data_IF_859638474466
#
_entry.id   IF_859638474466
#
_cell.length_a   1.000
_cell.length_b   1.000
_cell.length_c   1.000
_cell.angle_alpha   90.00
_cell.angle_beta   90.00
_cell.angle_gamma   90.00
#
_symmetry.space_group_name_H-M   'P 1'
#
loop_
_entity.id
_entity.type
_entity.pdbx_description
1 polymer ?
#
# COMPACT_ATOMS: atom_id res chain seq x y z
N UNK A 1 9.03 7.09 20.56
CA UNK A 1 8.02 6.20 20.10
C UNK A 1 6.78 6.43 20.07
N UNK A 2 6.28 6.94 18.92
CA UNK A 2 4.88 7.56 18.55
C UNK A 2 3.63 7.25 19.00
N UNK A 3 3.06 7.70 19.14
CA UNK A 3 1.65 6.77 19.45
C UNK A 3 1.26 5.40 18.93
N UNK A 4 0.91 5.87 17.71
CA UNK A 4 0.69 4.57 16.62
C UNK A 4 1.89 3.55 16.43
N UNK A 5 3.20 3.54 16.56
CA UNK A 5 4.03 2.63 17.03
C UNK A 5 3.79 1.90 18.19
N UNK A 6 3.47 2.59 19.51
CA UNK A 6 3.42 2.56 20.57
C UNK A 6 1.89 1.64 20.76
N UNK A 7 0.80 2.25 20.31
CA UNK A 7 -0.80 1.54 20.06
C UNK A 7 -0.25 -0.21 19.32
N UNK A 8 0.67 -0.11 18.22
CA UNK A 8 1.13 -1.52 16.92
C UNK A 8 1.74 -2.46 18.54
N UNK A 9 2.60 -2.06 19.34
CA UNK A 9 3.42 -2.57 20.07
C UNK A 9 2.30 -3.38 21.27
N UNK A 10 1.50 -2.42 21.58
CA UNK A 10 -0.03 -3.36 22.71
C UNK A 10 -0.18 -4.25 22.45
N UNK A 11 -0.85 -3.97 20.59
CA UNK A 11 -1.72 -4.84 20.15
C UNK A 11 -0.88 -5.97 20.28
N UNK A 12 0.34 -5.87 19.42
CA UNK A 12 1.47 -7.03 19.07
C UNK A 12 1.77 -7.81 20.09
N UNK A 13 1.92 -7.20 21.71
CA UNK A 13 1.86 -8.24 23.22
C UNK A 13 0.51 -8.87 22.86
N UNK A 14 -0.54 -7.88 22.89
CA UNK A 14 -1.61 -8.72 23.17
C UNK A 14 -1.90 -10.31 22.48
N UNK A 15 -1.59 -10.26 21.06
CA UNK A 15 -1.79 -10.99 20.18
C UNK A 15 -0.49 -12.30 20.19
N UNK A 16 0.83 -12.21 20.19
CA UNK A 16 1.72 -12.59 20.67
C UNK A 16 1.68 -13.27 22.11
N UNK A 17 0.73 -12.64 22.98
CA UNK A 17 1.07 -13.15 24.25
C UNK A 17 2.14 -12.79 24.82
N UNK A 18 2.75 -11.79 24.76
CA UNK A 18 3.86 -11.25 25.10
C UNK A 18 3.78 -9.94 26.50
N UNK A 19 3.19 -10.40 26.69
CA UNK A 19 2.59 -9.42 28.13
C UNK A 19 4.09 -8.81 29.27
N UNK A 20 4.10 -8.17 28.94
CA UNK A 20 5.59 -7.36 29.82
C UNK A 20 6.78 -7.59 28.89
N UNK A 21 7.07 -8.14 27.92
CA UNK A 21 7.90 -8.33 26.95
C UNK A 21 8.52 -7.31 26.49
N UNK A 22 9.81 -6.53 26.39
CA UNK A 22 10.44 -5.69 25.87
C UNK A 22 10.17 -5.80 23.94
N UNK A 23 10.48 -5.20 23.47
CA UNK A 23 10.07 -5.21 21.80
C UNK A 23 11.20 -5.87 21.12
N UNK A 24 12.43 -6.30 21.44
CA UNK A 24 13.01 -7.50 21.66
C UNK A 24 12.51 -9.12 21.41
N UNK A 25 11.25 -9.13 21.67
CA UNK A 25 10.78 -10.59 21.60
C UNK A 25 9.31 -10.07 20.26
N UNK A 26 9.36 -8.88 19.89
CA UNK A 26 8.01 -9.16 18.94
C UNK A 26 8.57 -8.79 17.67
N UNK A 27 7.59 -10.42 17.40
CA UNK A 27 8.07 -11.12 15.78
C UNK A 27 7.47 -10.53 14.65
N UNK A 28 5.87 -10.44 15.62
CA UNK A 28 4.54 -9.63 14.05
C UNK A 28 4.49 -8.24 14.77
N UNK A 29 4.63 -7.00 13.77
CA UNK A 29 3.83 -5.81 14.14
C UNK A 29 3.24 -5.48 12.95
N UNK A 30 2.12 -4.60 13.26
CA UNK A 30 1.79 -3.55 12.08
C UNK A 30 1.28 -2.54 12.67
N UNK A 31 1.14 -1.59 12.43
CA UNK A 31 1.30 0.02 12.53
C UNK A 31 0.20 0.92 11.81
N UNK A 32 -0.49 1.11 11.64
CA UNK A 32 -1.68 1.75 10.76
C UNK A 32 -2.21 3.60 11.13
N UNK A 33 -1.66 4.02 10.37
CA UNK A 33 -1.96 5.56 10.49
C UNK A 33 -1.12 6.97 11.13
N UNK A 34 0.56 6.08 10.82
CA UNK A 34 1.66 6.46 11.52
C UNK A 34 2.37 7.75 10.60
N UNK A 35 1.91 8.98 10.48
CA UNK A 35 2.87 9.94 10.01
C UNK A 35 4.12 10.13 9.70
N UNK A 36 5.02 8.60 10.87
CA UNK A 36 6.12 8.50 10.75
C UNK A 36 6.11 7.03 11.66
N UNK A 37 7.98 6.51 10.91
CA UNK A 37 8.00 5.25 11.46
C UNK A 37 9.40 5.11 12.04
N UNK A 38 10.05 6.12 12.87
CA UNK A 38 10.91 5.89 13.68
C UNK A 38 11.21 4.90 14.84
N UNK A 39 9.92 5.10 15.40
CA UNK A 39 9.53 4.07 16.00
C UNK A 39 10.03 2.43 16.22
N UNK A 40 10.21 2.20 14.86
CA UNK A 40 10.05 0.77 13.78
C UNK A 40 11.68 -0.10 14.25
N UNK A 41 12.83 0.92 14.77
CA UNK A 41 13.76 0.27 14.69
C UNK A 41 13.96 -0.11 16.20
N UNK A 42 13.37 -0.14 16.91
CA UNK A 42 13.52 -0.82 18.18
C UNK A 42 12.51 -1.95 18.28
N UNK A 43 12.61 -2.72 17.40
CA UNK A 43 11.95 -4.28 17.38
C UNK A 43 12.82 -5.32 16.22
N UNK A 44 14.11 -5.59 17.13
CA UNK A 44 15.45 -6.26 16.04
C UNK A 44 15.20 -7.82 15.47
N UNK A 45 13.70 -8.32 16.40
CA UNK A 45 12.91 -9.85 15.84
C UNK A 45 12.11 -9.17 15.12
N UNK A 46 11.65 -8.44 14.14
CA UNK A 46 10.73 -8.76 13.74
C UNK A 46 10.72 -9.76 11.82
N UNK A 47 9.79 -10.65 12.20
CA UNK A 47 9.33 -11.42 10.98
C UNK A 47 8.43 -10.81 10.10
N UNK A 48 7.36 -10.17 10.69
CA UNK A 48 5.78 -9.77 9.78
C UNK A 48 5.71 -8.26 10.40
N UNK A 49 5.89 -7.28 9.30
CA UNK A 49 5.86 -5.74 9.37
C UNK A 49 4.61 -5.74 8.55
N UNK A 50 3.42 -5.01 8.93
CA UNK A 50 2.39 -4.52 8.43
C UNK A 50 2.33 -3.27 8.74
N UNK A 51 2.13 -2.34 7.29
CA UNK A 51 2.04 -0.94 7.51
C UNK A 51 0.81 -0.18 6.37
N UNK A 52 -0.27 0.72 7.57
CA UNK A 52 -1.36 0.53 7.01
C UNK A 52 -1.73 1.95 6.88
N UNK A 53 -2.15 2.61 5.92
CA UNK A 53 -1.86 4.17 5.88
C UNK A 53 -1.44 4.78 6.45
N UNK A 54 0.32 4.24 6.57
CA UNK A 54 1.25 5.28 7.04
C UNK A 54 1.83 6.21 6.10
N UNK A 55 2.42 7.55 6.31
CA UNK A 55 2.80 8.10 5.38
C UNK A 55 4.08 9.61 5.91
N UNK A 56 4.96 9.30 5.14
CA UNK A 56 5.48 8.90 4.23
C UNK A 56 6.46 7.43 4.32
N UNK A 57 5.41 6.45 3.73
CA UNK A 57 6.47 5.51 3.73
C UNK A 57 7.50 5.17 3.02
N UNK A 58 8.99 5.53 3.34
CA UNK A 58 10.43 4.93 2.25
C UNK A 58 10.62 4.02 2.62
N UNK A 59 10.85 2.69 2.19
CA UNK A 59 11.54 1.69 2.48
C UNK A 59 12.77 2.27 2.84
N UNK A 60 13.44 2.92 2.50
CA UNK A 60 15.41 3.08 2.46
C UNK A 60 15.48 3.73 3.71
N UNK A 61 14.47 4.36 4.46
CA UNK A 61 14.00 5.07 5.98
C UNK A 61 13.98 3.83 6.74
N UNK A 62 13.60 2.79 6.67
CA UNK A 62 13.59 1.88 7.19
C UNK A 62 15.35 1.07 7.93
N UNK A 63 14.90 0.66 8.94
CA UNK A 63 16.15 -0.49 9.59
C UNK A 63 16.49 -0.99 8.32
N UNK A 64 17.84 -2.30 8.37
CA UNK A 64 18.14 -2.75 8.14
C UNK A 64 17.24 -4.31 8.87
N UNK A 65 16.18 -4.95 8.16
CA UNK A 65 15.59 -5.44 9.14
C UNK A 65 16.29 -7.23 8.38
N UNK A 66 17.31 -7.78 8.67
CA UNK A 66 17.31 -9.40 8.37
C UNK A 66 16.95 -10.24 9.20
N UNK A 67 15.89 -10.04 9.81
CA UNK A 67 14.67 -11.59 10.13
C UNK A 67 13.32 -11.16 9.36
N UNK A 68 13.28 -10.40 8.54
CA UNK A 68 11.99 -10.02 8.10
C UNK A 68 11.63 -10.91 7.05
N UNK A 69 10.53 -11.59 6.94
CA UNK A 69 10.12 -12.58 5.91
C UNK A 69 8.73 -11.99 5.31
N UNK A 70 7.79 -11.08 5.90
CA UNK A 70 6.81 -10.58 5.59
C UNK A 70 6.89 -9.42 5.34
N UNK A 71 6.15 -8.29 4.10
CA UNK A 71 6.75 -7.10 4.59
C UNK A 71 5.11 -6.44 3.77
N UNK A 72 4.20 -5.97 4.54
CA UNK A 72 3.25 -5.40 3.78
C UNK A 72 3.01 -3.70 3.68
N UNK A 73 2.74 -3.33 2.86
CA UNK A 73 2.64 -1.71 3.03
C UNK A 73 1.64 -1.67 2.29
N UNK A 74 0.24 -0.68 2.69
CA UNK A 74 -0.98 -0.58 1.83
C UNK A 74 -1.58 0.98 2.40
N UNK A 75 -2.05 1.29 1.34
CA UNK A 75 -2.62 2.71 1.13
C UNK A 75 -1.61 3.74 1.88
N UNK A 76 -0.32 3.97 1.82
CA UNK A 76 0.86 4.20 2.81
C UNK A 76 1.61 5.02 1.49
N UNK A 77 1.18 5.35 0.34
CA UNK A 77 1.47 6.54 -0.44
C UNK A 77 3.16 6.18 -1.15
N UNK A 78 3.21 4.79 -0.88
CA UNK A 78 5.01 4.42 -1.47
C UNK A 78 5.19 4.91 -2.95
N UNK A 79 6.02 5.53 -3.16
CA UNK A 79 6.49 5.68 -4.57
C UNK A 79 7.87 5.46 -5.25
N UNK A 80 8.35 4.35 -4.71
CA UNK A 80 9.76 3.26 -4.97
C UNK A 80 9.87 2.75 -4.09
N UNK A 81 10.52 1.51 -4.91
CA UNK A 81 11.11 0.31 -3.84
C UNK A 81 12.33 0.43 -3.19
N UNK A 82 12.89 2.07 -3.31
CA UNK A 82 14.54 1.90 -2.82
C UNK A 82 15.06 1.63 -1.14
N UNK A 83 15.79 0.87 -1.27
CA UNK A 83 16.29 0.34 -0.13
C UNK A 83 15.41 -1.06 -0.03
N UNK A 84 14.69 -2.14 -0.62
CA UNK A 84 13.59 -2.85 -0.66
C UNK A 84 14.91 -4.21 -0.29
N UNK A 85 16.72 -3.70 -0.68
CA UNK A 85 17.70 -4.72 -0.16
C UNK A 85 18.13 -4.99 0.97
N UNK A 86 17.28 -4.25 1.78
CA UNK A 86 17.91 -4.35 3.63
C UNK A 86 17.01 -5.43 3.83
N UNK A 87 16.27 -5.92 3.50
CA UNK A 87 14.87 -7.36 3.76
C UNK A 87 15.71 -8.97 3.09
N UNK A 88 17.25 -8.71 3.71
CA UNK A 88 17.45 -9.74 2.72
C UNK A 88 16.80 -11.24 2.79
N UNK A 89 15.60 -11.55 4.03
CA UNK A 89 14.96 -12.84 4.06
C UNK A 89 13.45 -12.69 3.54
N UNK A 90 13.57 -11.42 2.65
CA UNK A 90 11.90 -11.26 2.25
C UNK A 90 11.51 -12.07 1.47
N UNK A 91 10.17 -12.80 1.51
CA UNK A 91 10.04 -13.73 0.67
C UNK A 91 8.41 -13.50 0.24
N UNK A 92 7.86 -12.55 1.26
CA UNK A 92 6.08 -12.11 0.94
C UNK A 92 6.20 -10.60 0.63
N UNK A 93 6.25 -10.10 -0.06
CA UNK A 93 5.95 -8.51 -0.48
C UNK A 93 4.29 -8.04 -0.84
N UNK A 94 3.42 -7.21 -0.10
CA UNK A 94 2.39 -6.87 -0.31
C UNK A 94 2.52 -5.38 -0.66
N UNK A 95 2.92 -4.61 -1.60
CA UNK A 95 2.66 -3.18 -1.68
C UNK A 95 1.71 -2.45 -2.46
N UNK A 96 0.16 -3.31 -2.01
CA UNK A 96 -0.80 -2.55 -2.99
C UNK A 96 -1.45 -1.25 -2.66
N UNK A 97 -2.12 -0.72 -3.36
CA UNK A 97 -3.19 0.47 -2.92
C UNK A 97 -1.63 1.94 -2.80
N UNK A 98 -0.22 1.87 -3.35
CA UNK A 98 0.45 2.58 -3.56
C UNK A 98 1.01 3.93 -4.26
N UNK A 99 1.26 4.17 -5.07
CA UNK A 99 1.92 4.91 -5.76
C UNK A 99 3.06 4.74 -6.50
N UNK A 100 2.97 3.30 -6.82
CA UNK A 100 4.58 2.55 -7.30
C UNK A 100 4.37 2.47 -9.35
N UNK A 101 5.48 3.44 -9.20
CA UNK A 101 5.91 3.49 -11.29
C UNK A 101 6.26 2.56 -11.51
N UNK A 102 7.81 2.56 -11.32
CA UNK A 102 8.65 0.69 -11.34
C UNK A 102 8.54 0.13 -10.41
N UNK A 103 8.67 -0.99 -10.90
CA UNK A 103 9.18 -2.69 -9.95
C UNK A 103 10.32 -3.09 -10.24
N UNK A 104 11.41 -2.36 -11.44
CA UNK A 104 12.82 -2.99 -11.62
C UNK A 104 13.90 -3.23 -10.17
N UNK A 105 13.68 -2.69 -9.20
CA UNK A 105 14.12 -3.07 -7.66
C UNK A 105 13.81 -4.24 -7.51
N UNK A 106 12.68 -4.79 -7.70
CA UNK A 106 12.05 -6.42 -7.43
C UNK A 106 13.18 -7.55 -8.45
N UNK A 107 13.34 -7.22 -9.79
CA UNK A 107 14.32 -8.20 -10.08
C UNK A 107 15.70 -8.59 -9.35
N UNK A 108 16.11 -7.41 -8.61
CA UNK A 108 16.98 -8.29 -7.20
C UNK A 108 16.29 -8.83 -6.29
N UNK A 109 15.21 -8.71 -5.67
CA UNK A 109 14.85 -8.97 -4.72
C UNK A 109 14.44 -10.93 -4.63
N UNK A 110 14.61 -11.49 -3.26
CA UNK A 110 14.35 -12.30 -3.10
C UNK A 110 12.96 -13.36 -2.97
N UNK A 111 12.06 -12.45 -2.68
CA UNK A 111 10.47 -12.47 -2.55
C UNK A 111 10.08 -13.25 -3.71
N UNK A 112 9.15 -14.28 -3.25
CA UNK A 112 8.34 -15.02 -3.87
C UNK A 112 6.92 -15.32 -4.33
N UNK A 113 6.35 -14.19 -3.34
CA UNK A 113 5.24 -13.75 -3.50
C UNK A 113 4.88 -11.93 -3.47
N UNK A 114 4.56 -11.84 -4.53
CA UNK A 114 4.30 -10.13 -4.53
C UNK A 114 2.90 -9.64 -5.07
N UNK A 115 2.56 -8.52 -4.23
CA UNK A 115 1.14 -8.15 -4.42
C UNK A 115 1.12 -6.70 -4.79
N UNK A 116 0.62 -6.20 -5.83
CA UNK A 116 0.69 -4.80 -6.70
C UNK A 116 0.15 -4.10 -7.00
N UNK A 117 -1.33 -4.82 -6.80
CA UNK A 117 -2.51 -4.37 -7.71
C UNK A 117 -2.85 -2.93 -6.70
N UNK A 118 -3.49 -1.67 -7.30
CA UNK A 118 -3.63 -0.64 -6.81
C UNK A 118 -2.41 0.16 -7.44
N UNK A 119 -1.56 0.29 -7.79
CA UNK A 119 -0.67 0.98 -8.72
C UNK A 119 -0.79 1.14 -9.67
N UNK A 120 0.00 2.80 -10.16
CA UNK A 120 -0.14 3.18 -11.29
C UNK A 120 1.28 2.85 -12.23
N UNK A 121 1.26 1.81 -11.66
CA UNK A 121 2.29 0.80 -12.59
C UNK A 121 2.62 1.61 -14.19
N UNK A 122 4.13 1.86 -14.46
CA UNK A 122 4.48 1.73 -15.71
C UNK A 122 4.16 0.79 -16.55
N UNK A 123 4.43 1.73 -18.08
CA UNK A 123 4.26 0.35 -18.88
C UNK A 123 5.20 -0.97 -18.85
N UNK A 124 6.42 -0.53 -18.82
CA UNK A 124 7.59 -1.51 -18.73
C UNK A 124 7.18 -2.50 -17.33
N UNK A 125 7.09 -1.51 -16.24
CA UNK A 125 6.82 -2.36 -15.09
C UNK A 125 5.55 -3.73 -15.05
N UNK A 126 4.29 -3.06 -15.99
CA UNK A 126 3.40 -4.60 -15.94
C UNK A 126 3.46 -4.78 -17.10
N UNK A 127 4.15 -4.55 -18.20
CA UNK A 127 3.83 -5.59 -19.47
C UNK A 127 5.58 -6.35 -19.51
N UNK A 128 6.69 -6.19 -18.77
CA UNK A 128 7.35 -6.49 -18.95
C UNK A 128 8.18 -7.05 -17.91
N UNK A 129 8.01 -6.32 -16.51
CA UNK A 129 8.90 -6.93 -15.35
C UNK A 129 8.21 -8.05 -14.53
N UNK A 130 6.65 -7.41 -14.45
CA UNK A 130 5.41 -8.43 -14.04
C UNK A 130 5.58 -9.97 -14.55
N UNK A 131 5.80 -10.06 -16.11
CA UNK A 131 6.01 -11.21 -16.60
C UNK A 131 7.12 -12.06 -16.28
N UNK A 132 8.60 -11.27 -16.27
CA UNK A 132 9.58 -11.71 -16.34
C UNK A 132 9.59 -12.05 -15.01
N UNK A 133 9.00 -11.42 -13.41
CA UNK A 133 9.18 -11.90 -12.60
C UNK A 133 8.25 -13.38 -12.12
N UNK A 134 7.17 -13.60 -12.97
CA UNK A 134 6.40 -14.50 -12.73
C UNK A 134 7.21 -15.80 -13.71
N UNK A 135 8.14 -15.64 -14.70
CA UNK A 135 8.83 -16.80 -15.44
C UNK A 135 10.14 -17.42 -14.43
N UNK A 136 10.25 -16.74 -13.71
CA UNK A 136 11.26 -16.97 -12.74
C UNK A 136 10.20 -17.63 -11.56
N UNK A 137 9.36 -18.25 -11.42
CA UNK A 137 8.49 -19.10 -10.60
C UNK A 137 8.06 -17.73 -9.46
N UNK A 138 8.06 -16.65 -9.33
CA UNK A 138 7.59 -15.48 -8.54
C UNK A 138 5.90 -15.56 -8.53
N UNK A 139 5.07 -15.94 -7.70
CA UNK A 139 3.57 -15.65 -7.46
C UNK A 139 3.41 -14.19 -7.67
N UNK A 140 2.79 -13.62 -8.72
CA UNK A 140 2.57 -12.24 -8.68
C UNK A 140 1.07 -11.85 -8.57
N UNK A 141 0.51 -10.95 -8.20
CA UNK A 141 -0.64 -10.59 -8.25
C UNK A 141 -0.31 -8.93 -8.27
N UNK A 142 -1.41 -7.91 -9.47
CA UNK A 142 -1.39 -7.27 -9.67
C UNK A 142 -2.73 -7.16 -10.17
N UNK A 143 -3.68 -5.73 -10.74
CA UNK A 143 -4.35 -5.40 -11.45
C UNK A 143 -4.86 -6.27 -12.70
N UNK A 144 -6.15 -6.38 -13.21
CA UNK A 144 -6.38 -6.46 -14.37
C UNK A 144 -6.30 -5.43 -15.42
N UNK A 145 -6.04 -5.38 -16.77
CA UNK A 145 -5.31 -4.62 -17.65
C UNK A 145 -6.50 -3.30 -17.42
N UNK A 146 -7.69 -3.38 -17.50
CA UNK A 146 -8.52 -2.47 -17.79
C UNK A 146 -8.76 -1.02 -16.44
N UNK A 147 -8.15 -1.88 -14.71
CA UNK A 147 -8.12 -1.15 -13.77
C UNK A 147 -6.68 -0.55 -13.33
N UNK A 148 -5.62 -1.55 -13.96
CA UNK A 148 -4.44 -0.80 -14.32
C UNK A 148 -4.46 0.43 -15.06
N UNK A 149 -4.85 0.51 -16.27
CA UNK A 149 -5.15 1.33 -17.23
C UNK A 149 -5.69 2.63 -16.98
N UNK A 150 -7.29 2.41 -16.12
CA UNK A 150 -8.07 3.30 -15.51
C UNK A 150 -6.96 3.73 -14.21
N UNK A 151 -6.68 3.10 -13.72
CA UNK A 151 -5.13 3.82 -12.71
C UNK A 151 -4.25 5.07 -12.92
N UNK A 152 -3.78 3.93 -13.96
CA UNK A 152 -2.66 5.00 -14.66
C UNK A 152 -3.28 6.40 -15.50
N UNK A 153 -4.47 6.05 -16.08
CA UNK A 153 -5.10 7.46 -17.17
C UNK A 153 -5.67 8.77 -16.32
N UNK A 154 -6.27 7.92 -14.49
CA UNK A 154 -6.50 9.46 -13.53
C UNK A 154 -4.88 9.96 -13.40
N UNK A 155 -4.22 9.21 -12.61
CA UNK A 155 -2.97 9.94 -12.28
C UNK A 155 -1.99 10.47 -13.29
N UNK A 156 -2.04 10.34 -14.78
CA UNK A 156 -1.39 10.87 -15.85
C UNK A 156 -2.35 11.88 -16.42
N UNK A 157 -3.59 12.53 -15.60
CA UNK A 157 -4.52 13.44 -15.65
C UNK A 157 -4.43 14.47 -14.10
N UNK A 158 -3.32 13.96 -13.03
CA UNK A 158 -3.43 14.51 -12.57
C UNK A 158 -4.45 14.60 -10.73
N UNK A 159 -5.14 13.28 -11.40
CA UNK A 159 -5.98 12.58 -10.70
C UNK A 159 -5.69 11.69 -9.33
N UNK A 160 -5.33 11.79 -8.14
CA UNK A 160 -4.82 10.93 -7.45
C UNK A 160 -5.39 9.75 -6.82
N UNK A 161 -6.44 9.40 -7.54
CA UNK A 161 -6.90 8.60 -7.16
C UNK A 161 -6.86 7.39 -7.90
N UNK A 162 -6.20 5.88 -7.72
CA UNK A 162 -6.36 4.65 -8.19
C UNK A 162 -7.61 3.37 -7.62
N UNK A 163 -7.76 3.17 -8.77
CA UNK A 163 -8.98 1.94 -9.28
C UNK A 163 -8.30 0.77 -8.63
N UNK A 164 -9.07 0.22 -7.49
CA UNK A 164 -9.34 -1.13 -7.32
C UNK A 164 -10.29 -2.19 -7.06
N UNK A 165 -10.29 -3.33 -7.69
CA UNK A 165 -11.52 -4.09 -8.19
C UNK A 165 -11.72 -5.16 -6.83
N UNK A 166 -12.34 -5.55 -6.24
CA UNK A 166 -12.49 -6.59 -5.06
C UNK A 166 -13.77 -7.22 -5.77
N UNK A 167 -13.45 -8.57 -6.18
CA UNK A 167 -15.07 -9.34 -6.64
C UNK A 167 -15.05 -8.69 -7.54
N UNK A 168 -16.94 -9.05 -7.77
CA UNK A 168 -17.25 -8.03 -8.62
C UNK A 168 -17.49 -6.47 -8.58
N UNK A 169 -16.66 -5.66 -7.63
CA UNK A 169 -17.25 -3.98 -7.59
C UNK A 169 -15.88 -3.50 -7.61
N UNK A 170 -15.81 -1.94 -7.96
CA UNK A 170 -15.00 -1.51 -8.04
C UNK A 170 -14.86 -0.09 -7.48
N UNK A 171 -13.40 0.20 -6.67
CA UNK A 171 -13.47 1.58 -5.85
C UNK A 171 -12.46 2.57 -6.49
N UNK A 172 -12.66 3.78 -5.83
CA UNK A 172 -11.60 4.30 -6.20
C UNK A 172 -10.95 4.92 -4.61
N UNK A 173 -9.95 4.97 -4.46
CA UNK A 173 -9.32 5.53 -3.34
C UNK A 173 -7.85 6.08 -3.68
N UNK A 174 -7.50 6.99 -2.81
CA UNK A 174 -6.36 7.91 -2.75
C UNK A 174 -5.43 7.28 -1.47
N UNK A 175 -3.88 6.92 -2.16
CA UNK A 175 -3.11 6.14 -1.63
C UNK A 175 -2.81 7.03 -0.10
N UNK A 176 -2.33 7.25 1.31
CA UNK A 176 -1.44 7.73 1.82
C UNK A 176 -2.53 8.31 3.11
N UNK A 177 -2.33 9.34 4.08
CA UNK A 177 -2.33 9.74 4.98
C UNK A 177 -3.76 10.79 4.98
N UNK A 178 -3.77 11.43 3.50
CA UNK A 178 -5.24 11.96 3.32
C UNK A 178 -5.96 11.37 3.49
N UNK A 179 -6.23 10.07 3.11
CA UNK A 179 -7.53 9.20 3.00
C UNK A 179 -7.66 8.05 3.67
N UNK A 180 -8.73 7.65 4.39
CA UNK A 180 -8.25 6.28 4.93
C UNK A 180 -8.93 5.33 4.10
N UNK A 181 -9.10 4.29 4.65
CA UNK A 181 -9.42 2.75 4.14
C UNK A 181 -11.28 2.69 4.02
N UNK A 182 -11.76 3.82 5.13
CA UNK A 182 -13.29 3.76 5.19
C UNK A 182 -13.87 4.51 3.37
N UNK A 183 -12.92 5.43 3.05
CA UNK A 183 -13.18 6.66 2.05
C UNK A 183 -12.99 5.91 0.61
N UNK A 184 -13.20 4.18 0.45
CA UNK A 184 -13.40 4.00 -0.51
C UNK A 184 -14.71 4.46 -1.31
N UNK A 185 -14.67 4.89 -2.51
CA UNK A 185 -16.11 5.15 -3.30
C UNK A 185 -15.88 3.57 -4.19
N UNK A 186 -17.05 3.69 -4.33
CA UNK A 186 -17.75 2.22 -4.73
C UNK A 186 -18.50 3.51 -6.36
N UNK A 187 -17.88 2.47 -7.40
CA UNK A 187 -17.82 3.15 -8.70
C UNK A 187 -18.33 2.67 -9.85
N UNK A 188 -19.22 2.97 -10.90
CA UNK A 188 -19.50 2.53 -12.25
C UNK A 188 -18.39 2.59 -12.92
N UNK A 189 -17.47 1.64 -13.61
CA UNK A 189 -16.24 1.96 -13.74
C UNK A 189 -16.56 2.55 -15.60
N UNK A 190 -17.46 2.24 -16.12
CA UNK A 190 -18.28 2.85 -17.30
C UNK A 190 -18.16 4.37 -17.30
N UNK A 191 -19.10 4.55 -16.29
CA UNK A 191 -18.32 6.30 -16.00
C UNK A 191 -17.38 6.88 -15.62
N UNK A 192 -17.02 6.45 -15.18
CA UNK A 192 -15.48 7.06 -14.58
C UNK A 192 -14.18 6.96 -15.88
N UNK A 193 -14.40 5.81 -16.91
CA UNK A 193 -13.48 6.22 -18.00
C UNK A 193 -14.62 6.88 -18.96
N UNK A 194 -15.54 7.24 -18.94
CA UNK A 194 -16.21 7.86 -19.67
C UNK A 194 -16.21 10.08 -19.25
N UNK A 195 -15.72 9.95 -17.47
CA UNK A 195 -15.67 11.03 -17.04
C UNK A 195 -14.13 11.54 -17.04
N UNK A 196 -13.43 10.38 -17.40
CA UNK A 196 -11.72 10.80 -17.80
C UNK A 196 -11.59 11.31 -19.10
N UNK A 197 -13.01 10.64 -20.17
CA UNK A 197 -12.50 10.84 -21.82
C UNK A 197 -13.30 12.33 -21.65
N UNK A 198 -14.17 12.89 -21.36
CA UNK A 198 -14.57 14.00 -21.40
C UNK A 198 -13.79 15.26 -20.36
N UNK A 199 -13.59 15.33 -18.76
CA UNK A 199 -12.99 15.84 -17.91
C UNK A 199 -12.50 15.17 -16.35
N UNK A 200 -11.18 14.53 -16.45
CA UNK A 200 -10.84 13.48 -15.58
C UNK A 200 -11.17 14.18 -14.06
N UNK A 201 -10.83 15.78 -14.19
CA UNK A 201 -10.95 16.70 -13.41
C UNK A 201 -12.35 16.52 -12.59
N UNK A 202 -13.30 16.45 -13.00
CA UNK A 202 -14.91 16.22 -12.38
C UNK A 202 -14.59 15.18 -11.63
N UNK A 203 -13.63 14.09 -11.32
CA UNK A 203 -13.28 12.86 -10.70
C UNK A 203 -12.79 13.77 -9.05
N UNK A 204 -12.14 14.98 -8.91
CA UNK A 204 -11.94 15.71 -7.99
C UNK A 204 -12.75 15.73 -6.66
N UNK A 205 -14.10 16.36 -7.61
CA UNK A 205 -15.23 16.18 -7.02
C UNK A 205 -15.85 15.25 -6.24
N UNK A 206 -15.72 13.97 -6.62
CA UNK A 206 -16.35 12.74 -6.43
C UNK A 206 -15.85 12.54 -4.80
N UNK A 207 -14.72 12.63 -4.34
CA UNK A 207 -14.46 13.09 -3.11
C UNK A 207 -14.79 13.71 -1.86
N UNK A 208 -15.04 15.42 -2.54
CA UNK A 208 -15.40 16.34 -1.92
C UNK A 208 -17.27 16.40 -1.37
N UNK A 209 -17.46 15.74 -2.36
CA UNK A 209 -19.08 15.09 -1.97
C UNK A 209 -19.30 13.82 -0.50
N UNK A 210 -18.32 12.80 -0.76
CA UNK A 210 -18.22 11.90 0.17
C UNK A 210 -17.38 12.33 1.65
N UNK A 211 -16.39 13.58 1.93
CA UNK A 211 -16.34 14.57 2.85
C UNK A 211 -17.93 15.07 3.68
N UNK A 212 -18.30 15.71 3.07
CA UNK A 212 -19.60 16.21 3.03
C UNK A 212 -20.62 15.24 4.03
N UNK A 213 -20.51 14.40 2.97
CA UNK A 213 -21.47 13.22 3.60
C UNK A 213 -20.78 12.52 5.14
N UNK A 214 -19.80 11.89 5.22
CA UNK A 214 -19.19 11.72 6.22
C UNK A 214 -19.61 12.50 7.48
N UNK A 215 -19.28 13.84 6.73
CA UNK A 215 -19.33 15.12 8.06
C UNK A 215 -21.06 14.82 8.91
N UNK A 216 -22.12 15.10 7.92
CA UNK A 216 -23.33 15.06 7.77
C UNK A 216 -23.91 13.81 8.78
N UNK A 217 -23.00 12.48 8.92
CA UNK A 217 -23.25 11.08 9.06
C UNK A 217 -23.26 10.97 10.51
N UNK A 218 -21.76 11.98 10.57
CA UNK A 218 -21.47 11.80 12.61
C UNK A 218 -22.23 13.02 13.34
N UNK A 219 -23.16 13.52 12.83
CA UNK A 219 -23.80 14.45 13.65
C UNK A 219 -25.22 14.33 13.81
N UNK A 220 -25.67 12.62 13.86
CA UNK A 220 -26.71 12.16 13.95
C UNK A 220 -26.59 10.78 15.18
#
# INVERSE_FOLDING_TARGET
>A
MEPQVREGLERARLRQRLRGRGTEAITDLRISNAASLNGVRNFPALEVLILDGCDPVSLAGLPRMDQLISLTVQDSGLRDLDGIDRFANLSVLTVQRNLLHDLGPLLACNATNIAVSGNPLSRQSYEEILPELAARGVRVSADEPREWQLTCRMHAAGVPFSCWKSGSEHFLYAPGLGFRERDRIAIDVDEVEATIARNPRELLTLFERFAEDAAHATEE
#
